data_IF_334132423507
#
_entry.id   IF_334132423507
#
_cell.length_a   1.000
_cell.length_b   1.000
_cell.length_c   1.000
_cell.angle_alpha   90.00
_cell.angle_beta   90.00
_cell.angle_gamma   90.00
#
_symmetry.space_group_name_H-M   'P 1'
#
loop_
_entity.id
_entity.type
_entity.pdbx_description
1 polymer ?
#
# COMPACT_ATOMS: atom_id res chain seq x y z
N UNK A 1 9.54 -8.19 -14.91
CA UNK A 1 8.54 -7.78 -13.65
C UNK A 1 8.28 -8.85 -13.09
N UNK A 2 8.25 -8.61 -11.70
CA UNK A 2 8.30 -9.95 -10.43
C UNK A 2 6.67 -9.67 -10.03
N UNK A 3 5.77 -10.75 -9.32
CA UNK A 3 4.91 -10.81 -8.95
C UNK A 3 5.05 -11.27 -7.83
N UNK A 4 4.18 -10.58 -6.52
CA UNK A 4 3.60 -10.93 -5.18
C UNK A 4 2.85 -10.89 -5.27
N UNK A 5 2.10 -11.54 -3.67
CA UNK A 5 0.46 -11.71 -3.47
C UNK A 5 0.34 -10.76 -2.08
N UNK A 6 -0.51 -10.09 -1.54
CA UNK A 6 -0.76 -10.23 -0.14
C UNK A 6 -1.31 -11.08 0.72
N UNK A 7 -0.64 -11.17 1.96
CA UNK A 7 -0.60 -12.88 2.61
C UNK A 7 -2.33 -12.28 3.72
N UNK A 8 -2.90 -11.07 3.63
CA UNK A 8 -4.23 -11.36 4.62
C UNK A 8 -5.38 -11.88 4.15
N UNK A 9 -5.14 -12.13 2.67
CA UNK A 9 -5.82 -13.02 1.96
C UNK A 9 -6.38 -14.68 2.61
N UNK A 10 -5.16 -14.70 3.35
CA UNK A 10 -4.65 -16.07 4.02
C UNK A 10 -5.23 -15.87 5.41
N UNK A 11 -5.83 -15.27 5.82
CA UNK A 11 -6.32 -14.88 6.96
C UNK A 11 -5.26 -15.52 8.20
N UNK A 12 -5.92 -16.16 9.12
CA UNK A 12 -4.85 -16.99 10.05
C UNK A 12 -3.68 -18.01 9.50
N UNK A 13 -3.72 -18.15 8.22
CA UNK A 13 -2.90 -19.21 7.81
C UNK A 13 -1.62 -18.91 8.47
N UNK A 14 -0.72 -20.41 8.60
CA UNK A 14 0.89 -19.98 9.46
C UNK A 14 1.13 -19.54 8.07
N UNK A 15 2.11 -18.90 7.81
CA UNK A 15 3.09 -18.51 6.80
C UNK A 15 4.17 -19.30 6.17
N UNK A 16 4.51 -20.35 6.92
CA UNK A 16 5.06 -21.12 5.87
C UNK A 16 3.85 -22.40 4.67
N UNK A 17 2.80 -22.54 5.11
CA UNK A 17 1.50 -22.44 3.93
C UNK A 17 1.10 -21.52 2.94
N UNK A 18 1.31 -20.29 3.47
CA UNK A 18 1.16 -19.37 2.80
C UNK A 18 2.34 -19.13 1.53
N UNK A 19 3.85 -19.00 1.75
CA UNK A 19 4.70 -19.20 0.92
C UNK A 19 4.82 -20.71 0.20
N UNK A 20 4.37 -21.15 0.67
CA UNK A 20 4.25 -22.91 -0.18
C UNK A 20 3.24 -22.74 -0.84
N UNK A 21 1.94 -22.09 -1.22
CA UNK A 21 1.17 -21.80 -2.02
C UNK A 21 1.67 -20.91 -2.92
N UNK A 22 2.35 -19.81 -2.47
CA UNK A 22 3.31 -18.35 -3.18
C UNK A 22 4.07 -19.06 -4.34
N UNK A 23 4.95 -20.13 -3.83
CA UNK A 23 5.95 -20.29 -4.64
C UNK A 23 5.49 -21.73 -5.53
N UNK A 24 4.69 -22.34 -5.12
CA UNK A 24 3.94 -23.36 -6.12
C UNK A 24 3.25 -22.58 -7.66
N UNK A 25 2.54 -21.69 -7.23
CA UNK A 25 1.64 -20.60 -8.35
C UNK A 25 2.98 -20.09 -8.97
N UNK A 26 4.00 -19.67 -8.29
CA UNK A 26 5.13 -19.31 -8.93
C UNK A 26 5.28 -17.54 -8.56
N UNK A 27 4.91 -17.20 -7.96
CA UNK A 27 5.00 -15.81 -7.27
C UNK A 27 6.37 -15.87 -6.94
N UNK A 28 6.81 -14.46 -7.15
CA UNK A 28 8.52 -14.09 -6.72
C UNK A 28 7.99 -13.27 -4.67
N UNK A 29 7.96 -13.38 -4.42
CA UNK A 29 7.77 -12.42 -3.54
C UNK A 29 6.22 -12.98 -2.29
N UNK A 30 6.13 -12.10 -0.95
CA UNK A 30 5.18 -12.47 -0.07
C UNK A 30 4.62 -10.34 0.27
N UNK A 31 4.36 -9.60 0.37
CA UNK A 31 3.78 -8.71 1.00
C UNK A 31 3.12 -9.21 2.42
N UNK A 32 3.56 -7.93 3.71
CA UNK A 32 2.91 -8.62 5.00
C UNK A 32 2.10 -7.68 5.06
N UNK A 33 0.82 -8.01 6.03
CA UNK A 33 0.05 -6.93 6.44
C UNK A 33 0.34 -7.08 8.06
N UNK A 34 0.96 -6.24 8.66
CA UNK A 34 1.75 -6.89 10.12
C UNK A 34 0.74 -7.42 11.15
N UNK A 35 -0.52 -6.62 11.09
CA UNK A 35 -1.72 -7.39 12.09
C UNK A 35 -1.69 -8.84 11.67
N UNK A 36 -1.41 -9.24 10.75
CA UNK A 36 -1.52 -11.19 10.66
C UNK A 36 -0.09 -11.91 11.22
N UNK A 37 1.02 -11.28 11.83
CA UNK A 37 2.00 -11.21 12.76
C UNK A 37 1.75 -11.29 14.03
N UNK A 38 0.67 -10.18 14.52
CA UNK A 38 0.46 -9.60 15.80
C UNK A 38 -0.15 -8.57 16.02
N UNK A 39 -0.28 -7.54 17.53
CA UNK A 39 -1.53 -6.91 17.26
C UNK A 39 -0.60 -5.49 17.06
N UNK A 40 0.36 -5.59 17.08
CA UNK A 40 1.09 -4.53 16.99
C UNK A 40 2.46 -4.36 16.79
N UNK A 41 3.03 -4.04 15.84
CA UNK A 41 4.51 -3.82 14.85
C UNK A 41 5.68 -3.94 15.90
N UNK A 42 5.18 -3.10 17.27
CA UNK A 42 6.07 -3.13 18.42
C UNK A 42 5.65 -4.44 19.38
N UNK A 43 5.11 -5.31 19.43
CA UNK A 43 4.42 -6.18 19.57
C UNK A 43 5.19 -7.43 19.53
N UNK A 44 5.71 -7.42 17.79
CA UNK A 44 6.12 -8.48 17.15
C UNK A 44 7.63 -8.91 18.18
N UNK A 45 8.04 -10.05 18.71
CA UNK A 45 9.73 -10.46 19.03
C UNK A 45 10.31 -10.86 17.71
N UNK A 46 11.77 -10.27 18.21
CA UNK A 46 12.36 -10.13 16.92
C UNK A 46 12.78 -11.87 16.58
N UNK A 47 12.45 -12.70 17.37
CA UNK A 47 12.39 -14.10 17.16
C UNK A 47 11.88 -14.67 15.64
N UNK A 48 10.14 -14.03 16.56
CA UNK A 48 8.78 -14.45 14.90
C UNK A 48 9.38 -13.35 13.49
N UNK A 49 9.79 -12.26 13.88
CA UNK A 49 10.28 -11.38 12.94
C UNK A 49 11.43 -12.26 11.79
N UNK A 50 12.29 -12.85 12.63
CA UNK A 50 13.85 -13.57 12.25
C UNK A 50 12.93 -14.85 11.26
N UNK A 51 12.32 -15.75 12.24
CA UNK A 51 11.47 -17.16 11.56
C UNK A 51 10.51 -16.55 10.65
N UNK A 52 9.98 -15.61 10.32
CA UNK A 52 8.76 -15.07 9.08
C UNK A 52 9.98 -14.84 7.87
N UNK A 53 10.68 -14.03 8.08
CA UNK A 53 11.42 -13.62 7.09
C UNK A 53 12.45 -15.12 6.96
N UNK A 54 12.71 -15.97 7.67
CA UNK A 54 13.49 -17.52 7.11
C UNK A 54 12.52 -18.29 6.25
N UNK A 55 11.15 -18.40 6.87
CA UNK A 55 10.26 -19.06 6.11
C UNK A 55 9.68 -18.56 4.94
N UNK A 56 10.11 -17.39 4.30
CA UNK A 56 9.71 -16.77 3.09
C UNK A 56 10.80 -17.22 2.34
N UNK A 57 12.04 -17.10 2.89
CA UNK A 57 13.25 -17.22 2.34
C UNK A 57 13.77 -19.01 1.92
N UNK A 58 12.87 -19.60 2.66
CA UNK A 58 13.46 -20.83 2.74
C UNK A 58 12.78 -21.25 1.45
N UNK A 59 11.36 -21.06 1.44
CA UNK A 59 10.77 -21.63 -0.23
C UNK A 59 11.38 -20.54 -1.38
N UNK A 60 12.36 -20.06 -1.63
CA UNK A 60 12.73 -19.18 -2.54
C UNK A 60 12.20 -17.86 -2.92
N UNK A 61 11.65 -17.49 -1.62
CA UNK A 61 10.39 -16.24 -1.98
C UNK A 61 11.33 -14.64 -1.49
N UNK A 62 10.76 -13.62 -1.70
CA UNK A 62 11.13 -12.45 -0.82
C UNK A 62 10.38 -11.87 -0.33
N UNK A 63 10.52 -10.95 0.65
CA UNK A 63 9.28 -10.37 1.22
C UNK A 63 9.63 -9.09 0.79
N UNK A 64 8.56 -8.31 -0.05
CA UNK A 64 8.60 -7.42 -0.39
C UNK A 64 8.75 -6.21 0.26
N UNK A 65 7.18 -5.97 0.83
CA UNK A 65 7.30 -5.05 2.05
C UNK A 65 6.02 -4.93 2.94
N UNK A 66 5.54 -4.12 2.92
CA UNK A 66 4.12 -4.16 4.54
C UNK A 66 3.19 -3.23 3.85
N UNK A 67 2.11 -3.55 3.88
CA UNK A 67 0.86 -2.74 3.13
C UNK A 67 0.29 -3.31 4.96
N UNK A 68 -0.94 -2.12 4.78
CA UNK A 68 -2.43 -2.13 6.00
C UNK A 68 -1.69 -1.57 7.22
N UNK A 69 -0.55 -0.95 6.81
CA UNK A 69 0.28 -0.69 7.80
C UNK A 69 -0.40 -0.13 9.26
N UNK A 70 -1.65 0.60 9.43
CA UNK A 70 -2.62 1.26 10.95
C UNK A 70 -3.44 0.12 11.19
N UNK A 71 -3.79 -0.83 10.56
CA UNK A 71 -4.88 -1.63 10.50
C UNK A 71 -5.26 -2.53 11.99
N UNK A 72 -3.54 -2.50 12.61
CA UNK A 72 -3.83 -2.91 14.14
C UNK A 72 -4.36 -2.52 15.24
N UNK A 73 -2.82 -1.71 15.61
CA UNK A 73 -3.49 -0.72 16.70
C UNK A 73 -4.58 0.36 16.81
N UNK A 74 -4.96 0.66 17.50
CA UNK A 74 -5.80 1.74 17.92
C UNK A 74 -5.20 2.68 18.31
N UNK A 75 -6.14 4.20 18.25
CA UNK A 75 -5.28 5.00 18.51
C UNK A 75 -4.39 6.33 17.55
N UNK A 76 -4.01 5.63 16.15
CA UNK A 76 -3.65 5.84 15.45
C UNK A 76 -4.02 6.95 14.28
N UNK A 77 -3.52 8.07 14.05
CA UNK A 77 -4.53 9.13 13.02
C UNK A 77 -3.24 9.63 12.29
N UNK A 78 -2.86 9.92 11.15
CA UNK A 78 -1.77 10.76 10.88
C UNK A 78 -2.22 12.35 10.20
N UNK A 79 -3.46 12.61 10.35
CA UNK A 79 -3.81 13.77 9.77
C UNK A 79 -4.58 14.71 11.11
N UNK A 80 -4.93 13.98 12.06
CA UNK A 80 -5.33 14.50 13.56
C UNK A 80 -4.61 15.39 14.65
N UNK A 81 -5.64 16.77 14.64
CA UNK A 81 -5.05 17.78 15.12
C UNK A 81 -4.55 17.51 16.94
N UNK A 82 -4.92 16.19 17.29
CA UNK A 82 -4.76 15.89 18.37
C UNK A 82 -2.92 15.53 18.39
N UNK A 83 -2.32 16.05 19.59
CA UNK A 83 -0.92 16.26 19.63
C UNK A 83 -0.31 14.62 19.68
N UNK A 84 -0.44 14.02 20.87
CA UNK A 84 -0.90 12.60 21.49
C UNK A 84 -0.98 11.88 20.43
N UNK A 85 -2.22 11.39 19.62
CA UNK A 85 -2.15 10.94 18.82
C UNK A 85 -1.24 10.81 17.29
N UNK A 86 -1.26 12.04 16.68
CA UNK A 86 0.07 12.40 15.84
C UNK A 86 1.24 11.66 16.17
N UNK A 87 1.69 11.85 17.55
CA UNK A 87 3.18 11.24 18.22
C UNK A 87 3.25 9.68 17.89
N UNK A 88 2.21 9.67 18.71
CA UNK A 88 1.92 7.78 18.85
C UNK A 88 1.78 7.43 17.24
N UNK A 89 1.65 8.06 16.38
CA UNK A 89 0.88 7.72 14.72
C UNK A 89 2.58 7.56 14.08
N UNK A 90 3.00 8.62 14.29
CA UNK A 90 4.67 8.94 14.38
C UNK A 90 5.55 7.63 14.27
N UNK A 91 5.48 7.49 16.09
CA UNK A 91 6.54 6.63 16.47
C UNK A 91 6.61 5.26 16.04
N UNK A 92 4.72 5.53 15.90
CA UNK A 92 4.02 3.22 15.15
C UNK A 92 4.91 3.50 14.08
N UNK A 93 4.73 4.73 12.61
CA UNK A 93 5.23 4.29 11.78
C UNK A 93 7.07 4.29 11.87
N UNK A 94 7.87 4.79 12.47
CA UNK A 94 9.23 4.17 12.62
C UNK A 94 9.20 2.93 13.13
N UNK A 95 8.55 2.91 14.11
CA UNK A 95 8.45 0.87 14.33
C UNK A 95 8.00 0.01 13.07
N UNK A 96 7.54 0.43 12.47
CA UNK A 96 6.83 -0.46 10.98
C UNK A 96 8.51 -0.65 10.21
N UNK A 97 9.16 1.05 10.07
CA UNK A 97 10.19 0.72 9.70
C UNK A 97 11.39 -0.19 9.64
N UNK A 98 11.15 -0.20 10.98
CA UNK A 98 12.35 -1.58 12.04
C UNK A 98 11.86 -2.81 11.76
N UNK A 99 10.29 -2.72 11.85
CA UNK A 99 9.91 -3.87 11.32
C UNK A 99 9.68 -4.68 9.54
N UNK A 100 9.93 -3.73 8.86
CA UNK A 100 9.84 -4.09 7.63
C UNK A 100 11.14 -4.11 7.11
N UNK A 101 12.62 -3.68 8.06
CA UNK A 101 13.95 -4.40 7.47
C UNK A 101 14.26 -5.89 8.51
N UNK A 102 13.88 -5.82 9.63
CA UNK A 102 13.92 -7.46 9.87
C UNK A 102 13.59 -8.11 9.28
N UNK A 103 12.40 -7.99 8.47
CA UNK A 103 11.33 -8.97 7.58
C UNK A 103 12.33 -9.13 6.14
N UNK A 104 13.22 -8.07 5.89
CA UNK A 104 14.05 -8.26 4.73
C UNK A 104 13.22 -7.46 3.67
N UNK A 105 12.41 -6.61 4.17
CA UNK A 105 11.65 -6.11 3.07
C UNK A 105 11.89 -4.82 2.37
N UNK A 106 11.25 -4.40 1.53
CA UNK A 106 12.24 -2.47 0.64
C UNK A 106 10.93 -1.84 0.53
N UNK A 107 9.18 -1.98 0.65
CA UNK A 107 8.18 -0.69 0.55
C UNK A 107 7.24 -1.29 2.28
N UNK A 108 7.03 0.17 2.34
CA UNK A 108 5.94 0.20 3.23
C UNK A 108 4.52 0.98 2.68
N UNK A 109 3.49 0.27 1.93
CA UNK A 109 2.35 0.82 1.43
C UNK A 109 1.62 1.59 2.03
N UNK A 110 1.43 2.91 2.39
CA UNK A 110 0.61 4.31 3.34
C UNK A 110 -0.55 4.40 2.59
N UNK A 111 -1.49 2.91 2.92
CA UNK A 111 -3.04 3.68 2.39
C UNK A 111 -3.65 3.89 3.88
N UNK A 112 -3.97 2.84 4.81
CA UNK A 112 -5.13 3.47 5.56
C UNK A 112 -6.06 4.26 6.09
N UNK A 113 -7.04 3.84 5.61
CA UNK A 113 -8.02 5.41 4.94
C UNK A 113 -8.87 5.60 6.09
N UNK A 114 -8.91 5.23 6.57
CA UNK A 114 -9.65 5.24 8.21
C UNK A 114 -8.79 6.27 8.90
N UNK A 115 -7.18 6.05 9.36
CA UNK A 115 -6.58 7.00 9.74
C UNK A 115 -5.87 8.33 9.50
N UNK A 116 -6.35 8.29 7.94
CA UNK A 116 -5.87 9.70 7.48
C UNK A 116 -6.90 10.64 7.09
N UNK A 117 -7.93 10.15 7.36
CA UNK A 117 -9.49 11.11 7.31
C UNK A 117 -9.36 12.81 7.86
N UNK A 118 -9.62 13.50 6.79
CA UNK A 118 -9.74 15.19 7.63
C UNK A 118 -11.00 15.12 8.43
N UNK A 119 -10.51 15.35 9.64
CA UNK A 119 -11.23 15.28 10.71
C UNK A 119 -12.45 16.35 10.49
N UNK A 120 -14.16 16.21 10.80
CA UNK A 120 -14.58 17.25 10.56
C UNK A 120 -14.43 18.64 10.92
N UNK A 121 -14.85 19.64 10.11
CA UNK A 121 -14.85 20.98 10.53
C UNK A 121 -16.90 20.66 10.45
N UNK A 122 -17.44 20.80 12.20
CA UNK A 122 -18.27 21.22 12.16
C UNK A 122 -19.12 21.71 10.79
N UNK A 123 -20.38 21.03 9.83
CA UNK A 123 -20.93 21.32 9.41
C UNK A 123 -20.98 20.81 7.69
N UNK A 124 -19.45 20.11 7.36
CA UNK A 124 -19.93 19.44 6.20
C UNK A 124 -20.15 17.87 6.32
N UNK A 125 -20.91 17.12 5.61
CA UNK A 125 -20.94 15.64 5.74
C UNK A 125 -20.20 15.46 4.49
N UNK A 126 -18.75 13.77 5.20
CA UNK A 126 -18.39 13.38 4.24
C UNK A 126 -18.66 13.16 2.50
N UNK A 127 -19.63 13.61 2.66
CA UNK A 127 -20.08 13.33 1.23
C UNK A 127 -20.08 14.83 0.12
N UNK A 128 -19.97 16.01 1.11
CA UNK A 128 -19.69 16.85 0.09
C UNK A 128 -18.22 17.03 -0.24
N UNK A 129 -18.01 16.35 -0.86
CA UNK A 129 -16.09 16.17 -1.48
C UNK A 129 -15.66 16.59 -2.37
N UNK A 130 -16.54 18.32 -2.78
CA UNK A 130 -15.99 19.00 -3.79
C UNK A 130 -14.78 19.61 -3.70
N UNK A 131 -14.62 19.81 -4.73
CA UNK A 131 -13.25 20.86 -4.86
C UNK A 131 -12.88 21.68 -3.86
N UNK A 132 -13.60 22.80 -3.45
CA UNK A 132 -14.33 22.94 -2.28
C UNK A 132 -13.31 22.92 -0.86
N UNK A 133 -13.69 21.36 -0.43
CA UNK A 133 -13.29 20.56 0.75
C UNK A 133 -11.98 20.94 0.55
N UNK A 134 -11.06 20.69 0.07
CA UNK A 134 -9.22 21.01 -0.20
C UNK A 134 -8.85 22.35 0.13
N UNK A 135 -9.48 23.45 -0.08
CA UNK A 135 -9.26 24.50 0.51
C UNK A 135 -9.91 25.10 1.77
N UNK A 136 -10.34 24.39 2.61
CA UNK A 136 -10.68 24.36 3.90
C UNK A 136 -9.42 24.63 4.63
N UNK A 137 -9.60 25.36 5.99
CA UNK A 137 -8.55 25.39 6.73
C UNK A 137 -7.95 23.93 7.75
N UNK A 138 -9.34 23.35 7.91
CA UNK A 138 -9.13 21.76 8.14
C UNK A 138 -8.20 20.96 7.29
N UNK A 139 -8.10 21.02 6.13
CA UNK A 139 -7.82 20.17 5.20
C UNK A 139 -6.42 20.92 4.67
N UNK A 140 -6.09 21.98 4.72
CA UNK A 140 -4.74 22.20 4.87
C UNK A 140 -3.77 21.87 6.02
N UNK A 141 -4.74 22.48 7.47
CA UNK A 141 -4.27 21.39 8.27
C UNK A 141 -3.45 19.69 8.67
N UNK A 142 -4.93 19.56 7.77
CA UNK A 142 -4.55 17.75 8.07
C UNK A 142 -3.23 17.80 6.95
N UNK A 143 -3.49 18.52 5.76
CA UNK A 143 -1.81 18.32 4.78
C UNK A 143 -0.68 18.17 5.43
N UNK A 144 -0.82 19.74 6.27
CA UNK A 144 0.68 19.81 6.82
C UNK A 144 0.94 18.90 7.65
N UNK A 145 -0.12 18.48 8.48
CA UNK A 145 0.25 17.37 9.63
C UNK A 145 0.89 16.15 9.08
N UNK A 146 0.39 15.57 7.87
CA UNK A 146 0.41 14.41 7.04
C UNK A 146 2.41 14.58 6.45
N UNK A 147 2.29 15.63 5.47
CA UNK A 147 3.69 16.33 5.48
C UNK A 147 5.16 16.32 6.50
N UNK A 148 4.67 16.77 8.04
CA UNK A 148 5.19 16.61 8.97
C UNK A 148 5.80 15.74 9.69
N UNK A 149 4.70 14.51 9.14
CA UNK A 149 4.75 13.11 9.67
C UNK A 149 5.93 11.88 8.75
N UNK A 150 5.19 12.37 7.64
CA UNK A 150 6.14 11.68 6.60
C UNK A 150 7.50 12.26 6.78
N UNK A 151 8.00 13.83 6.70
CA UNK A 151 9.30 14.24 6.88
C UNK A 151 9.96 13.67 8.00
N UNK A 152 9.42 13.44 8.91
CA UNK A 152 9.70 12.91 10.36
C UNK A 152 10.42 11.69 10.55
N UNK A 153 9.99 11.12 9.47
CA UNK A 153 10.24 9.47 9.13
C UNK A 153 10.98 8.95 8.33
N UNK A 154 11.21 10.22 6.67
CA UNK A 154 11.86 9.11 6.05
C UNK A 154 13.45 9.15 5.95
N UNK A 155 13.90 10.01 6.87
CA UNK A 155 14.83 9.33 6.92
C UNK A 155 15.33 8.19 7.28
N UNK A 156 14.90 7.73 8.90
CA UNK A 156 15.50 6.76 9.30
C UNK A 156 15.05 5.69 7.71
N UNK A 157 13.55 5.79 7.06
CA UNK A 157 13.40 4.90 5.68
C UNK A 157 14.83 4.39 5.08
N UNK A 158 15.14 5.75 4.34
CA UNK A 158 16.14 6.23 3.99
C UNK A 158 17.75 5.19 4.65
N UNK A 159 18.10 5.59 5.71
CA UNK A 159 18.87 4.64 6.63
C UNK A 159 18.89 3.42 6.36
N UNK A 160 17.65 2.71 6.36
CA UNK A 160 17.27 1.16 6.50
C UNK A 160 17.07 0.84 4.68
N UNK A 161 17.15 1.62 3.92
CA UNK A 161 17.59 1.09 2.38
C UNK A 161 16.21 0.92 2.04
N UNK A 162 14.85 1.78 2.60
CA UNK A 162 13.58 1.46 2.41
C UNK A 162 12.43 2.31 1.87
N UNK A 163 11.62 2.39 1.28
CA UNK A 163 10.51 3.40 0.39
C UNK A 163 9.50 3.05 1.34
N UNK A 164 8.93 4.17 1.94
CA UNK A 164 7.24 4.62 1.72
C UNK A 164 6.94 5.04 0.54
N UNK A 165 5.67 4.65 0.85
CA UNK A 165 4.83 4.27 -0.69
C UNK A 165 3.58 5.36 -0.59
N UNK A 166 3.35 5.77 -0.90
CA UNK A 166 1.98 7.10 -0.34
C UNK A 166 0.45 6.10 -1.57
N UNK A 167 -0.03 5.82 -1.06
CA UNK A 167 -1.10 5.23 -1.77
C UNK A 167 -2.32 6.52 -1.49
N UNK A 168 -2.84 7.19 -3.16
CA UNK A 168 -4.05 7.79 -3.01
C UNK A 168 -4.83 6.83 -3.08
N UNK A 169 -6.04 6.73 -2.24
CA UNK A 169 -7.18 6.10 -2.02
C UNK A 169 -8.71 5.94 -2.73
N UNK A 170 -9.90 5.50 -3.18
CA UNK A 170 -11.11 6.04 -3.43
C UNK A 170 -11.48 6.68 -2.33
N UNK A 171 -12.71 8.27 -2.84
CA UNK A 171 -13.44 8.75 -2.05
C UNK A 171 -14.48 8.32 -1.68
N UNK A 172 -14.52 6.47 -1.91
CA UNK A 172 -15.40 5.81 -0.76
C UNK A 172 -14.69 5.45 0.23
N UNK A 173 -13.46 5.34 0.35
CA UNK A 173 -12.45 5.16 1.40
C UNK A 173 -12.37 6.33 2.37
N UNK A 174 -11.82 7.55 1.37
CA UNK A 174 -11.30 8.30 2.42
C UNK A 174 -11.52 9.70 1.89
N UNK A 175 -11.55 10.94 2.36
CA UNK A 175 -11.57 12.07 1.84
C UNK A 175 -10.08 12.93 1.87
N UNK A 176 -9.21 12.18 1.79
CA UNK A 176 -7.68 12.45 1.55
C UNK A 176 -7.20 12.34 0.77
N UNK A 177 -6.70 12.95 -0.45
CA UNK A 177 -5.46 12.59 -0.85
C UNK A 177 -5.95 11.56 -2.06
N UNK A 178 -7.07 11.80 -2.83
CA UNK A 178 -7.99 10.53 -3.67
C UNK A 178 -7.33 10.48 -5.10
N UNK A 179 -6.32 11.14 -5.38
CA UNK A 179 -5.76 11.39 -6.80
C UNK A 179 -4.22 11.07 -6.88
N UNK A 180 -3.59 10.44 -8.18
CA UNK A 180 -2.12 10.36 -8.35
C UNK A 180 -1.55 11.26 -7.66
N UNK A 181 -2.17 12.06 -9.01
CA UNK A 181 -1.90 13.68 -9.17
C UNK A 181 -1.90 14.44 -7.58
N UNK A 182 -2.72 14.27 -6.54
CA UNK A 182 -2.75 14.52 -4.98
C UNK A 182 -1.63 14.15 -4.09
N UNK A 183 -1.41 12.92 -4.17
CA UNK A 183 -0.16 12.17 -3.75
C UNK A 183 0.56 12.24 -4.20
N UNK A 184 0.99 12.70 -5.40
CA UNK A 184 2.42 13.06 -6.03
C UNK A 184 2.47 14.60 -5.81
N UNK A 185 1.68 15.40 -5.40
CA UNK A 185 2.16 16.91 -5.01
C UNK A 185 2.37 16.40 -3.34
N UNK A 186 1.81 15.41 -2.42
CA UNK A 186 2.18 15.37 -1.11
C UNK A 186 4.09 15.35 -1.01
N UNK A 187 4.37 14.31 -1.39
CA UNK A 187 6.07 13.15 -2.05
C UNK A 187 6.51 14.30 -2.85
N UNK A 188 5.90 15.50 -3.84
CA UNK A 188 7.00 16.49 -3.98
C UNK A 188 7.12 17.25 -2.82
N UNK A 189 6.22 17.47 -2.21
CA UNK A 189 6.39 18.67 -0.59
C UNK A 189 7.24 18.21 0.30
N UNK A 190 7.47 16.61 0.45
CA UNK A 190 8.47 16.08 1.25
C UNK A 190 10.08 16.15 0.60
N UNK A 191 9.87 15.54 -0.23
CA UNK A 191 11.06 15.92 -1.31
C UNK A 191 12.22 15.29 -0.81
N UNK A 192 11.75 13.68 -0.35
CA UNK A 192 13.14 12.76 -0.38
C UNK A 192 12.77 11.26 -0.84
N UNK A 193 13.86 10.90 -1.39
CA UNK A 193 14.06 10.02 -2.25
C UNK A 193 13.27 8.64 -1.37
N UNK A 194 13.04 8.18 -0.64
CA UNK A 194 12.29 7.50 0.36
C UNK A 194 10.78 7.65 -0.07
N UNK A 195 10.43 8.63 -0.04
CA UNK A 195 9.00 8.78 -0.20
C UNK A 195 8.94 8.69 -1.38
N UNK A 196 7.62 7.84 -1.84
CA UNK A 196 7.22 7.16 -3.29
C UNK A 196 5.69 7.83 -3.10
N UNK A 197 5.00 7.52 -4.94
CA UNK A 197 4.03 7.20 -4.88
C UNK A 197 3.41 5.45 -4.52
N UNK A 198 2.24 4.82 -4.53
CA UNK A 198 2.30 4.08 -4.70
C UNK A 198 0.89 3.72 -5.85
N UNK A 199 0.73 3.11 -6.71
CA UNK A 199 0.04 3.24 -7.83
C UNK A 199 -1.00 1.31 -7.37
N UNK A 200 -2.47 1.83 -7.29
CA UNK A 200 -3.54 0.98 -7.25
C UNK A 200 -4.39 0.78 -8.03
N UNK A 201 -4.81 -0.01 -8.75
CA UNK A 201 -5.37 -0.42 -9.70
C UNK A 201 -6.92 0.19 -9.98
N UNK A 202 -7.40 -0.36 -8.07
CA UNK A 202 -9.11 -0.36 -7.91
C UNK A 202 -9.12 1.31 -7.53
N UNK A 203 -7.86 1.81 -6.59
CA UNK A 203 -8.24 3.22 -6.47
C UNK A 203 -8.24 4.24 -7.87
N UNK A 204 -7.11 3.90 -8.66
CA UNK A 204 -7.19 4.65 -9.78
C UNK A 204 -8.21 4.85 -10.71
N UNK A 205 -9.10 3.22 -10.78
CA UNK A 205 -10.45 3.37 -11.44
C UNK A 205 -11.12 4.42 -10.93
N UNK A 206 -11.48 5.14 -9.66
CA UNK A 206 -12.08 5.68 -9.00
C UNK A 206 -11.61 7.41 -9.57
N UNK A 207 -10.43 8.00 -9.96
CA UNK A 207 -10.51 9.25 -10.61
C UNK A 207 -11.21 9.71 -11.57
N UNK A 208 -11.63 8.94 -12.27
CA UNK A 208 -12.36 9.65 -13.65
C UNK A 208 -11.95 9.71 -14.67
N UNK A 209 -10.52 8.93 -14.71
CA UNK A 209 -9.66 9.11 -16.12
C UNK A 209 -9.42 7.78 -16.45
N UNK A 210 -9.14 7.33 -17.46
CA UNK A 210 -8.31 5.79 -18.10
C UNK A 210 -6.98 5.70 -17.24
N UNK A 211 -7.01 4.54 -16.63
CA UNK A 211 -6.33 4.28 -15.75
C UNK A 211 -4.40 4.20 -16.17
N UNK A 212 -4.42 3.96 -17.83
CA UNK A 212 -3.07 4.02 -18.41
C UNK A 212 -2.81 6.04 -18.45
N UNK A 213 -3.60 6.74 -18.73
CA UNK A 213 -3.48 7.90 -18.33
C UNK A 213 -2.62 8.36 -17.13
N UNK A 214 -3.39 8.03 -16.27
CA UNK A 214 -2.71 7.72 -14.80
C UNK A 214 -1.31 7.68 -14.24
N UNK A 215 -0.68 6.42 -15.17
CA UNK A 215 0.56 5.90 -14.96
C UNK A 215 1.28 6.57 -16.14
N UNK A 216 0.77 7.13 -17.00
CA UNK A 216 1.35 8.29 -17.94
C UNK A 216 1.53 9.30 -17.12
N UNK A 217 1.05 9.86 -15.99
CA UNK A 217 1.66 10.68 -15.64
C UNK A 217 2.77 11.00 -14.67
N UNK A 218 3.02 9.85 -14.47
CA UNK A 218 4.01 9.92 -13.38
C UNK A 218 5.66 8.94 -13.93
N UNK A 219 6.47 8.89 -13.34
CA UNK A 219 7.94 8.14 -14.24
C UNK A 219 8.33 7.26 -13.19
N UNK A 220 8.15 5.94 -13.64
CA UNK A 220 8.73 4.50 -12.81
C UNK A 220 9.87 5.29 -11.50
N UNK A 221 10.61 6.29 -11.79
CA UNK A 221 11.19 6.47 -10.54
C UNK A 221 10.54 7.10 -9.73
N UNK A 222 9.78 7.64 -9.69
CA UNK A 222 8.54 8.08 -8.58
C UNK A 222 7.55 6.76 -7.97
N UNK A 223 7.36 5.91 -9.06
CA UNK A 223 6.63 4.82 -8.57
C UNK A 223 7.84 3.75 -7.27
N UNK A 224 7.17 4.07 -6.13
CA UNK A 224 7.88 2.74 -5.45
C UNK A 224 7.08 0.97 -5.16
N UNK A 225 5.93 1.22 -5.39
CA UNK A 225 5.08 0.06 -5.50
C UNK A 225 3.83 0.41 -6.31
N UNK A 226 3.20 -1.19 -6.59
CA UNK A 226 2.08 -1.12 -7.62
C UNK A 226 1.34 -2.61 -7.03
N UNK A 227 -0.03 -2.48 -6.41
CA UNK A 227 -1.06 -3.13 -5.99
C UNK A 227 -2.23 -3.09 -7.70
N UNK A 228 -2.27 -4.09 -7.79
CA UNK A 228 -3.03 -5.06 -9.13
C UNK A 228 -4.13 -6.02 -8.49
N UNK A 229 -5.62 -5.03 -8.75
CA UNK A 229 -7.07 -6.06 -8.26
C UNK A 229 -7.98 -5.47 -9.27
N UNK A 230 -9.19 -6.24 -8.70
CA UNK A 230 -10.31 -5.52 -9.32
C UNK A 230 -11.22 -4.57 -8.71
N UNK A 231 -11.99 -3.46 -9.43
CA UNK A 231 -13.13 -2.96 -8.73
C UNK A 231 -14.12 -3.59 -8.14
N UNK A 232 -14.27 -4.86 -7.97
CA UNK A 232 -15.19 -6.10 -7.71
C UNK A 232 -14.60 -6.28 -6.10
N UNK A 233 -13.52 -6.25 -6.10
CA UNK A 233 -12.47 -6.71 -4.73
C UNK A 233 -12.11 -7.52 -4.78
N UNK A 234 -12.19 -8.16 -5.81
CA UNK A 234 -11.16 -9.63 -5.96
C UNK A 234 -10.09 -9.56 -7.25
N UNK A 235 -8.96 -10.24 -7.11
CA UNK A 235 -8.08 -10.51 -8.03
C UNK A 235 -8.17 -9.84 -9.97
N UNK A 236 -6.91 -9.32 -9.68
CA UNK A 236 -6.76 -9.46 -11.56
C UNK A 236 -7.47 -10.41 -12.12
N UNK A 237 -8.40 -9.98 -13.58
CA UNK A 237 -8.83 -11.21 -14.28
C UNK A 237 -9.90 -12.01 -13.57
N UNK A 238 -10.59 -11.45 -12.49
CA UNK A 238 -11.90 -12.40 -11.95
C UNK A 238 -12.84 -10.92 -11.84
N UNK A 239 -12.64 -9.84 -11.96
CA UNK A 239 -13.76 -8.64 -13.00
C UNK A 239 -13.75 -8.11 -14.11
N UNK A 240 -14.30 -6.49 -14.34
CA UNK A 240 -14.53 -6.20 -15.39
C UNK A 240 -13.08 -4.99 -15.83
N UNK A 241 -11.97 -4.91 -14.89
CA UNK A 241 -11.05 -4.24 -15.50
C UNK A 241 -10.02 -4.90 -16.67
N UNK A 242 -9.87 -3.94 -17.40
CA UNK A 242 -8.89 -4.50 -18.82
C UNK A 242 -7.48 -3.92 -18.74
N UNK A 243 -6.97 -5.35 -18.22
CA UNK A 243 -5.19 -4.89 -18.05
C UNK A 243 -4.54 -4.44 -19.15
N UNK A 244 -5.02 -4.88 -20.80
CA UNK A 244 -4.35 -4.29 -21.74
C UNK A 244 -3.77 -3.08 -22.10
N UNK A 245 -4.49 -2.20 -21.84
CA UNK A 245 -3.74 -0.82 -21.75
C UNK A 245 -2.90 -0.53 -20.79
N UNK A 246 -3.41 -0.80 -19.29
CA UNK A 246 -2.67 -0.67 -18.29
C UNK A 246 -1.18 -1.39 -18.31
N UNK A 247 -1.23 -2.58 -18.95
CA UNK A 247 0.29 -3.49 -18.53
C UNK A 247 0.85 -2.65 -20.03
N UNK A 248 0.67 -1.82 -21.49
CA UNK A 248 1.24 -1.06 -21.81
C UNK A 248 1.73 0.15 -21.54
N UNK A 249 0.93 0.63 -20.68
CA UNK A 249 1.26 2.31 -19.93
C UNK A 249 2.32 2.02 -19.07
N UNK A 250 2.39 0.76 -18.28
CA UNK A 250 2.86 0.00 -17.27
C UNK A 250 4.53 0.16 -17.89
N UNK A 251 4.55 -0.58 -18.83
CA UNK A 251 6.21 -0.81 -19.61
C UNK A 251 6.57 0.57 -20.24
N UNK A 252 5.51 1.04 -21.00
CA UNK A 252 5.67 2.31 -21.63
C UNK A 252 6.58 3.40 -20.68
N UNK A 253 6.10 3.97 -19.24
CA UNK A 253 6.93 4.15 -18.30
C UNK A 253 8.28 3.87 -17.88
N UNK A 254 8.27 2.64 -18.32
CA UNK A 254 9.85 1.42 -17.82
C UNK A 254 9.69 0.86 -16.33
N UNK A 255 8.16 0.82 -15.93
CA UNK A 255 8.17 0.20 -14.42
C UNK A 255 8.34 -1.02 -14.28
N UNK A 256 9.78 -1.72 -13.72
CA UNK A 256 10.27 -2.99 -13.72
C UNK A 256 10.07 -3.68 -12.65
N UNK A 257 9.55 -3.22 -10.92
CA UNK A 257 9.65 -3.97 -9.85
C UNK A 257 8.64 -4.74 -9.54
N UNK A 258 7.62 -4.37 -9.04
CA UNK A 258 7.04 -5.96 -8.21
C UNK A 258 5.39 -5.18 -8.71
N UNK A 259 4.49 -6.22 -8.88
CA UNK A 259 2.91 -6.50 -9.24
C UNK A 259 2.62 -7.28 -7.75
N UNK A 260 2.01 -6.46 -6.88
CA UNK A 260 1.10 -7.39 -6.06
C UNK A 260 0.19 -7.66 -6.06
N UNK A 261 -0.50 -8.65 -6.34
CA UNK A 261 -2.09 -8.90 -6.01
C UNK A 261 -2.63 -8.53 -4.80
N UNK A 262 -3.28 -7.71 -4.17
CA UNK A 262 -3.84 -7.12 -3.31
C UNK A 262 -5.22 -7.43 -3.50
N UNK A 263 -6.40 -8.38 -2.53
CA UNK A 263 -8.02 -8.28 -2.62
C UNK A 263 -8.51 -7.88 -1.38
N UNK A 264 -9.70 -8.14 -1.32
CA UNK A 264 -10.74 -7.35 -0.50
C UNK A 264 -11.82 -8.85 -0.09
N UNK A 265 -11.58 -9.77 -1.08
CA UNK A 265 -13.04 -10.83 -0.93
C UNK A 265 -12.16 -12.08 -0.87
N UNK A 266 -12.12 -12.79 0.09
CA UNK A 266 -11.74 -14.12 0.08
C UNK A 266 -12.17 -15.58 -0.50
N UNK A 267 -13.46 -15.47 -0.95
CA UNK A 267 -14.45 -16.38 -1.52
C UNK A 267 -14.08 -16.52 -3.30
N UNK A 268 -14.10 -18.04 -3.65
CA UNK A 268 -13.70 -18.93 -3.04
C UNK A 268 -12.86 -19.43 -2.00
N UNK A 269 -12.05 -19.04 -2.20
CA UNK A 269 -10.59 -19.35 -1.37
C UNK A 269 -9.49 -18.59 -1.89
N UNK A 270 -8.68 -18.73 -0.82
CA UNK A 270 -7.35 -17.79 -1.32
C UNK A 270 -6.58 -18.22 -2.38
N UNK A 271 -6.26 -19.38 -2.43
CA UNK A 271 -5.43 -20.01 -3.25
C UNK A 271 -5.82 -19.97 -4.98
N UNK A 272 -7.35 -19.98 -4.54
CA UNK A 272 -8.13 -19.90 -6.47
C UNK A 272 -8.30 -18.70 -6.50
N UNK A 273 -7.93 -17.76 -5.50
CA UNK A 273 -7.93 -16.36 -6.04
C UNK A 273 -6.17 -16.02 -6.52
N UNK A 274 -5.16 -16.18 -5.62
CA UNK A 274 -4.42 -16.81 -5.89
C UNK A 274 -3.48 -16.71 -7.60
N UNK A 275 -4.01 -17.96 -7.69
CA UNK A 275 -3.83 -18.84 -9.24
C UNK A 275 -4.71 -18.08 -9.96
N UNK A 276 -5.65 -17.92 -10.35
CA UNK A 276 -6.75 -16.99 -11.35
C UNK A 276 -5.92 -15.14 -11.69
N UNK A 277 -5.18 -14.94 -10.71
CA UNK A 277 -4.94 -13.74 -10.75
C UNK A 277 -3.68 -13.94 -11.15
N UNK A 278 -2.61 -14.66 -11.04
CA UNK A 278 -1.19 -14.73 -11.54
C UNK A 278 -1.25 -15.39 -13.15
N UNK A 279 -2.15 -16.28 -12.98
CA UNK A 279 -2.48 -17.18 -14.58
C UNK A 279 -3.12 -16.07 -15.48
N UNK A 280 -3.92 -14.58 -15.02
CA UNK A 280 -4.45 -13.50 -15.74
C UNK A 280 -3.11 -12.49 -16.15
N UNK A 281 -2.07 -12.23 -15.27
CA UNK A 281 -1.23 -11.42 -15.28
C UNK A 281 0.18 -11.66 -15.96
N UNK A 282 0.40 -12.89 -16.20
CA UNK A 282 1.55 -13.84 -17.10
C UNK A 282 0.71 -13.75 -18.68
N UNK A 283 -0.22 -13.17 -19.02
CA UNK A 283 -0.78 -12.94 -20.55
C UNK A 283 -0.38 -11.52 -20.89
N UNK A 284 0.10 -11.02 -19.98
CA UNK A 284 0.63 -9.49 -20.40
C UNK A 284 2.17 -9.32 -19.66
N UNK A 285 2.98 -10.03 -18.71
CA UNK A 285 3.96 -9.86 -17.99
C UNK A 285 4.53 -11.12 -18.51
N UNK A 286 5.06 -12.30 -19.46
CA UNK A 286 5.44 -13.55 -19.42
C UNK A 286 6.89 -14.09 -18.55
#
# INVERSE_FOLDING_TARGET
MKFALCNEMFENAPMAQIASVAARLGYHGIEIAPFTLGPSATEIPAAKRKETRKTIEDHGLETVGLHWLFAGPKGLHMTTPEQTTWQHTRDYMAALLDLCSDLGGKVLVLGSPKQRNVLSVEGVPPSDRGQDARDTPAYRGAWRRAVDLLASVVEQAGELGLAICFEPLAPAETNFINTVEEGMKLVREVNHPSLKIHLDVKAMCSEGKPVAEIIHSVKAEDVGHFHVNDVNLYGPGMGDVDYAPIAHAVRDIRYDKWLSVEVFKYDPDPETIAKKSIDYLRRFWP
#
